data_IF_844355259886
#
_entry.id   IF_844355259886
#
_cell.length_a   1.000
_cell.length_b   1.000
_cell.length_c   1.000
_cell.angle_alpha   90.00
_cell.angle_beta   90.00
_cell.angle_gamma   90.00
#
_symmetry.space_group_name_H-M   'P 1'
#
loop_
_entity.id
_entity.type
_entity.pdbx_description
1 polymer ?
#
# COMPACT_ATOMS: atom_id res chain seq x y z
N UNK A 1 -19.13 9.73 18.21
CA UNK A 1 -18.03 10.68 19.08
C UNK A 1 -16.65 11.17 18.50
N UNK A 2 -15.74 12.33 18.19
CA UNK A 2 -15.04 12.60 17.13
C UNK A 2 -13.98 11.71 18.00
N UNK A 3 -13.40 11.67 16.84
CA UNK A 3 -11.86 10.63 16.84
C UNK A 3 -10.52 11.91 17.43
N UNK A 4 -9.98 11.32 18.94
CA UNK A 4 -9.37 11.41 19.29
C UNK A 4 -7.68 10.94 19.07
N UNK A 5 -7.02 12.60 18.38
CA UNK A 5 -5.88 12.35 17.80
C UNK A 5 -4.48 12.55 18.59
N UNK A 6 -3.71 12.05 18.77
CA UNK A 6 -2.38 12.93 19.43
C UNK A 6 -1.54 13.09 18.86
N UNK A 7 -1.12 14.15 18.44
CA UNK A 7 0.77 14.54 17.39
C UNK A 7 1.81 14.38 17.99
N UNK A 8 2.59 13.83 17.33
CA UNK A 8 4.37 13.83 18.19
C UNK A 8 5.10 13.82 17.25
N UNK A 9 5.41 15.10 17.15
CA UNK A 9 6.56 15.77 16.19
C UNK A 9 7.47 16.62 16.85
N UNK A 10 8.86 16.89 16.63
CA UNK A 10 9.91 17.57 17.49
C UNK A 10 9.62 19.28 16.57
N UNK A 11 9.03 19.41 15.68
CA UNK A 11 9.15 20.67 15.25
C UNK A 11 7.49 21.39 15.34
N UNK A 12 8.19 22.56 16.35
CA UNK A 12 6.95 23.06 16.48
C UNK A 12 5.81 23.82 15.60
N UNK A 13 6.46 24.23 14.26
CA UNK A 13 5.92 24.55 13.17
C UNK A 13 4.92 23.32 12.92
N UNK A 14 5.13 22.45 12.67
CA UNK A 14 4.54 21.08 12.18
C UNK A 14 3.42 20.35 12.76
N UNK A 15 3.62 20.52 14.34
CA UNK A 15 2.57 20.69 15.92
C UNK A 15 2.09 21.44 15.52
N UNK A 16 2.18 22.76 14.65
CA UNK A 16 1.09 23.88 14.85
C UNK A 16 0.09 23.75 13.37
N UNK A 17 0.62 23.37 12.26
CA UNK A 17 0.16 23.15 11.27
C UNK A 17 -0.94 21.65 11.53
N UNK A 18 -0.85 21.06 11.76
CA UNK A 18 -1.25 19.80 12.26
C UNK A 18 -2.82 19.93 12.95
N UNK A 19 -2.38 20.85 14.09
CA UNK A 19 -3.43 20.88 15.21
C UNK A 19 -4.68 22.33 14.37
N UNK A 20 -3.88 22.79 13.37
CA UNK A 20 -4.67 23.86 12.51
C UNK A 20 -5.48 22.73 12.04
N UNK A 21 -4.80 21.86 11.04
CA UNK A 21 -5.78 21.22 10.09
C UNK A 21 -6.50 19.65 11.02
N UNK A 22 -6.33 19.41 12.58
CA UNK A 22 -6.91 18.39 12.77
C UNK A 22 -8.18 19.29 13.30
N UNK A 23 -8.42 20.44 14.04
CA UNK A 23 -9.09 20.97 14.30
C UNK A 23 -10.45 22.13 13.57
N UNK A 24 -10.00 22.18 12.32
CA UNK A 24 -10.65 22.45 10.93
C UNK A 24 -11.82 21.41 10.97
N UNK A 25 -11.42 20.36 11.33
CA UNK A 25 -12.71 18.89 11.29
C UNK A 25 -13.11 18.33 12.27
N UNK A 26 -14.73 18.76 12.45
CA UNK A 26 -15.52 17.88 13.34
C UNK A 26 -15.02 16.83 14.10
N UNK A 27 -15.15 15.82 12.69
CA UNK A 27 -14.71 14.15 13.44
C UNK A 27 -13.58 13.99 13.97
N UNK A 28 -12.50 15.03 14.22
CA UNK A 28 -11.39 15.14 14.97
C UNK A 28 -11.56 15.68 15.88
N UNK A 29 -10.58 15.62 17.06
CA UNK A 29 -10.30 15.73 18.46
C UNK A 29 -8.87 16.14 19.01
N UNK A 30 -7.77 16.94 18.57
CA UNK A 30 -7.03 17.29 19.14
C UNK A 30 -6.76 16.76 20.41
N UNK A 31 -5.95 15.47 21.17
CA UNK A 31 -6.20 15.70 22.38
C UNK A 31 -5.07 16.09 23.36
N UNK A 32 -3.45 16.46 22.65
CA UNK A 32 -2.58 16.82 22.59
C UNK A 32 -1.71 16.93 21.39
N UNK A 33 -0.21 17.77 21.93
CA UNK A 33 0.57 17.94 21.48
C UNK A 33 2.08 17.35 21.92
N UNK A 34 2.78 16.31 21.45
CA UNK A 34 3.68 15.93 21.86
C UNK A 34 5.43 16.02 21.16
N UNK A 35 6.26 17.20 21.47
CA UNK A 35 7.59 17.11 21.15
C UNK A 35 8.79 16.45 21.55
N UNK A 36 8.23 15.18 21.87
CA UNK A 36 9.08 13.89 21.98
C UNK A 36 8.56 12.97 23.03
N UNK A 37 9.02 11.60 22.54
CA UNK A 37 8.30 10.30 22.60
C UNK A 37 8.53 10.05 24.03
N UNK A 38 8.49 11.25 25.11
CA UNK A 38 8.39 11.11 26.78
C UNK A 38 7.15 11.71 26.81
N UNK A 39 7.04 12.88 26.32
CA UNK A 39 5.74 13.37 26.85
C UNK A 39 4.89 12.86 26.17
N UNK A 40 4.91 12.04 24.75
CA UNK A 40 4.07 11.45 23.97
C UNK A 40 3.65 10.48 25.02
N UNK A 41 4.05 9.54 25.55
CA UNK A 41 3.91 8.39 26.45
C UNK A 41 3.24 8.65 27.46
N UNK A 42 2.77 9.85 28.30
CA UNK A 42 2.34 10.46 29.64
C UNK A 42 0.93 10.98 28.84
N UNK A 43 0.99 11.71 27.61
CA UNK A 43 -0.43 11.88 26.94
C UNK A 43 -1.35 10.79 26.39
N UNK A 44 -0.37 9.73 25.76
CA UNK A 44 -0.97 8.44 25.36
C UNK A 44 -1.75 7.85 27.32
N UNK A 45 -0.95 7.74 28.17
CA UNK A 45 -1.57 7.02 29.17
C UNK A 45 -3.18 8.21 29.94
N UNK A 46 -2.54 9.36 29.72
CA UNK A 46 -3.73 10.09 29.70
C UNK A 46 -5.15 10.43 29.14
N UNK A 47 -4.84 10.44 27.96
CA UNK A 47 -6.10 10.70 27.14
C UNK A 47 -6.17 9.47 26.20
N UNK A 48 -5.71 8.40 26.29
CA UNK A 48 -6.11 7.12 25.40
C UNK A 48 -6.61 7.41 23.70
N UNK A 49 -5.58 8.01 22.69
CA UNK A 49 -6.05 8.48 21.78
C UNK A 49 -6.31 7.44 21.09
N UNK A 50 -7.47 7.79 19.64
CA UNK A 50 -7.69 6.59 18.94
C UNK A 50 -6.76 6.42 17.92
N UNK A 51 -5.93 7.54 17.32
CA UNK A 51 -5.10 7.66 16.67
C UNK A 51 -3.65 8.17 17.12
N UNK A 52 -2.59 8.23 16.60
CA UNK A 52 -1.10 9.16 16.62
C UNK A 52 -0.57 9.50 15.71
N UNK A 53 -0.64 10.43 15.48
CA UNK A 53 0.39 11.01 14.25
C UNK A 53 1.78 11.27 14.80
N UNK A 54 2.82 10.52 13.88
CA UNK A 54 3.82 10.53 14.71
C UNK A 54 5.52 10.79 13.50
N UNK A 55 5.88 11.52 14.06
CA UNK A 55 7.64 11.87 13.25
C UNK A 55 8.23 10.80 13.33
N UNK A 56 9.34 10.22 11.96
CA UNK A 56 10.09 9.54 12.61
C UNK A 56 11.35 9.85 13.12
N UNK A 57 12.04 11.05 12.67
CA UNK A 57 12.86 11.61 13.51
C UNK A 57 12.71 12.71 14.51
N UNK A 58 12.90 11.93 15.41
CA UNK A 58 13.21 12.57 16.64
C UNK A 58 14.24 12.88 18.18
N UNK A 59 14.46 13.50 18.71
CA UNK A 59 15.55 13.92 19.98
C UNK A 59 15.88 12.97 21.02
N UNK A 60 16.38 12.37 21.15
CA UNK A 60 16.15 11.08 21.97
C UNK A 60 16.41 9.90 21.99
N UNK A 61 14.69 10.21 21.70
CA UNK A 61 13.86 8.80 20.83
C UNK A 61 13.59 8.65 19.89
N UNK A 62 14.10 8.24 18.70
CA UNK A 62 13.68 8.11 17.63
C UNK A 62 12.08 7.57 17.24
N UNK A 63 11.48 8.20 16.59
CA UNK A 63 10.02 7.61 16.11
C UNK A 63 9.93 6.10 15.78
N UNK A 64 11.03 4.91 15.67
CA UNK A 64 10.66 3.68 15.61
C UNK A 64 11.10 3.06 16.21
N UNK A 65 12.15 3.62 17.21
CA UNK A 65 12.16 2.77 18.99
C UNK A 65 10.83 3.39 19.48
N UNK A 66 9.96 4.44 19.31
CA UNK A 66 9.40 4.87 20.20
C UNK A 66 7.91 3.78 19.73
N UNK A 67 7.54 3.81 18.34
CA UNK A 67 6.35 2.90 17.63
C UNK A 67 6.96 1.15 18.58
N UNK A 68 7.46 0.74 17.93
CA UNK A 68 8.16 -0.48 18.85
C UNK A 68 7.51 -0.75 20.00
N UNK A 69 8.24 0.16 20.99
CA UNK A 69 7.80 -0.13 22.46
C UNK A 69 6.10 0.24 22.56
N UNK A 70 5.77 1.32 21.64
CA UNK A 70 4.04 1.55 21.35
C UNK A 70 2.93 0.29 21.39
N UNK A 71 3.32 -0.51 20.54
CA UNK A 71 2.91 -1.93 19.83
C UNK A 71 3.31 -3.06 20.64
N UNK A 72 4.07 -3.01 21.63
CA UNK A 72 4.41 -3.97 22.42
C UNK A 72 3.75 -4.00 23.65
N UNK A 73 3.30 -2.86 23.65
CA UNK A 73 3.00 -2.44 25.62
C UNK A 73 1.30 -1.87 25.36
N UNK A 74 0.96 -1.18 24.38
CA UNK A 74 -0.25 -0.49 24.16
C UNK A 74 -0.65 -0.35 22.56
N UNK A 75 -1.14 -1.45 21.54
CA UNK A 75 -1.05 -1.46 20.39
C UNK A 75 -2.17 -0.05 20.19
N UNK A 76 -1.90 0.82 19.51
CA UNK A 76 -2.55 2.09 18.94
C UNK A 76 -2.54 2.27 17.92
N UNK A 77 -3.56 2.95 16.62
CA UNK A 77 -3.68 3.04 15.53
C UNK A 77 -2.07 4.23 15.08
N UNK A 78 -1.20 4.10 14.21
CA UNK A 78 -0.35 4.88 14.27
C UNK A 78 0.16 5.47 12.65
N UNK A 79 0.02 6.87 12.15
CA UNK A 79 0.06 7.42 10.95
C UNK A 79 0.98 8.17 11.05
N UNK A 80 2.42 7.44 10.40
CA UNK A 80 3.91 7.71 10.27
C UNK A 80 4.13 9.23 9.30
N UNK A 81 4.88 10.32 10.06
CA UNK A 81 4.66 11.83 9.30
C UNK A 81 6.15 11.40 8.77
N UNK A 82 6.79 11.71 7.30
CA UNK A 82 7.90 11.50 7.29
C UNK A 82 8.54 12.39 6.32
N UNK A 83 9.53 12.94 6.34
CA UNK A 83 10.19 13.38 5.57
C UNK A 83 10.69 12.62 3.95
N UNK A 84 10.76 13.41 2.42
CA UNK A 84 10.64 12.72 1.60
C UNK A 84 12.38 12.59 1.03
N UNK A 85 13.00 11.83 2.13
CA UNK A 85 14.66 11.86 1.76
C UNK A 85 14.45 10.42 1.43
N UNK A 86 15.49 9.94 0.84
CA UNK A 86 15.89 7.95 0.57
C UNK A 86 16.03 7.09 2.17
N UNK A 87 16.53 8.25 3.07
CA UNK A 87 16.13 7.84 4.81
C UNK A 87 15.31 7.90 5.46
N UNK A 88 14.58 8.89 4.88
CA UNK A 88 12.90 8.66 5.44
C UNK A 88 11.66 7.61 4.87
N UNK A 89 12.44 7.62 3.48
CA UNK A 89 11.69 6.32 2.77
C UNK A 89 12.06 5.01 3.75
N UNK A 90 13.56 4.96 3.82
CA UNK A 90 13.70 3.35 4.51
C UNK A 90 12.95 3.14 6.26
N UNK A 91 13.23 4.13 6.62
CA UNK A 91 12.47 4.39 7.78
C UNK A 91 10.87 4.39 8.45
N UNK A 92 10.55 4.83 7.43
CA UNK A 92 9.09 4.69 7.05
C UNK A 92 8.71 3.27 6.74
N UNK A 93 8.92 2.93 5.38
CA UNK A 93 9.02 1.09 5.35
C UNK A 93 9.16 0.61 6.48
N UNK A 94 10.04 1.10 7.39
CA UNK A 94 10.62 0.14 8.58
C UNK A 94 9.53 0.11 9.53
N UNK A 95 8.92 1.36 9.72
CA UNK A 95 7.75 1.39 10.41
C UNK A 95 6.37 0.90 10.70
N UNK A 96 6.32 0.94 9.05
CA UNK A 96 5.27 -0.13 8.38
C UNK A 96 5.52 -1.51 9.21
N UNK A 97 6.48 -1.88 8.61
CA UNK A 97 6.77 -3.92 9.73
C UNK A 97 6.93 -3.28 11.08
N UNK A 98 7.02 -2.49 12.04
CA UNK A 98 6.86 -2.17 13.06
C UNK A 98 5.25 -2.34 13.66
N UNK A 99 4.36 -2.24 12.84
CA UNK A 99 3.19 -1.42 13.43
C UNK A 99 2.39 -0.50 13.18
N UNK A 100 3.07 0.54 12.18
CA UNK A 100 2.03 1.40 11.50
C UNK A 100 1.50 1.47 10.71
N UNK A 101 0.33 1.77 10.81
CA UNK A 101 -1.14 1.52 9.46
C UNK A 101 -0.64 2.73 8.26
N UNK A 102 -0.19 3.48 8.37
CA UNK A 102 -0.10 4.16 7.05
C UNK A 102 0.92 5.38 7.36
N UNK A 103 1.33 6.23 6.25
CA UNK A 103 2.11 7.05 6.33
C UNK A 103 1.65 8.21 5.06
N UNK A 104 2.16 9.43 5.46
CA UNK A 104 2.16 10.58 4.62
C UNK A 104 3.63 11.56 4.51
N UNK A 105 4.05 12.17 3.54
CA UNK A 105 4.91 12.73 3.37
C UNK A 105 5.08 14.42 3.94
N UNK A 106 6.03 14.56 4.81
CA UNK A 106 6.14 16.26 5.58
C UNK A 106 5.71 17.52 4.31
N UNK A 107 5.03 18.26 3.92
CA UNK A 107 4.71 19.05 3.33
C UNK A 107 6.32 19.65 3.07
N UNK A 108 6.79 20.34 1.73
CA UNK A 108 7.57 20.90 1.55
C UNK A 108 7.15 22.79 1.65
N UNK A 109 7.50 23.08 2.71
CA UNK A 109 7.11 24.28 3.52
C UNK A 109 7.75 25.34 2.41
N UNK A 110 6.92 26.43 2.43
CA UNK A 110 6.84 27.46 1.49
C UNK A 110 6.12 27.35 0.08
N UNK A 111 5.47 26.26 -0.35
CA UNK A 111 4.36 26.01 -1.14
C UNK A 111 3.13 26.09 -0.82
N UNK A 112 2.38 27.39 -0.98
CA UNK A 112 0.99 27.23 -0.53
C UNK A 112 -0.23 26.78 -1.23
N UNK A 113 0.40 26.13 -2.99
CA UNK A 113 -0.54 25.68 -3.78
C UNK A 113 -0.09 24.16 -3.30
N UNK A 114 -1.44 23.37 -2.86
CA UNK A 114 -1.35 21.94 -2.64
C UNK A 114 -1.51 21.82 -1.01
N UNK A 115 -1.75 22.84 -0.23
CA UNK A 115 -1.71 22.92 1.76
C UNK A 115 -3.07 22.33 1.33
N UNK A 116 -4.14 23.11 0.58
CA UNK A 116 -5.37 22.45 0.65
C UNK A 116 -5.50 20.90 1.11
N UNK A 117 -4.71 20.43 -0.43
CA UNK A 117 -4.97 18.52 -0.70
C UNK A 117 -4.42 18.29 -0.06
N UNK A 118 -3.21 18.57 0.89
CA UNK A 118 -2.67 17.79 1.52
C UNK A 118 -2.88 17.72 3.20
N UNK A 119 -3.77 19.00 3.17
CA UNK A 119 -4.71 18.95 4.29
C UNK A 119 -6.03 17.45 4.57
N UNK A 120 -6.76 17.90 3.72
CA UNK A 120 -7.18 16.82 2.76
C UNK A 120 -7.09 15.80 3.61
N UNK A 121 -5.86 15.46 2.97
CA UNK A 121 -5.10 14.02 3.05
C UNK A 121 -4.93 13.40 4.28
N UNK A 122 -4.12 14.33 5.02
CA UNK A 122 -4.10 14.55 6.39
C UNK A 122 -5.36 13.60 7.07
N UNK A 123 -6.52 14.63 6.99
CA UNK A 123 -7.81 14.56 8.04
C UNK A 123 -8.57 12.95 7.38
N UNK A 124 -8.39 13.00 5.97
CA UNK A 124 -8.77 11.31 5.42
C UNK A 124 -8.03 10.31 5.94
N UNK A 125 -6.49 10.15 5.94
CA UNK A 125 -5.99 9.00 6.34
C UNK A 125 -5.78 9.18 7.98
N UNK A 126 -5.88 10.05 8.79
CA UNK A 126 -6.36 10.07 10.31
C UNK A 126 -7.62 8.87 10.35
N UNK A 127 -8.61 9.66 10.00
CA UNK A 127 -9.96 9.29 10.09
C UNK A 127 -9.86 7.50 9.83
N UNK A 128 -9.00 7.05 8.96
CA UNK A 128 -9.02 5.78 8.17
C UNK A 128 -8.51 4.95 8.86
N UNK A 129 -7.08 5.99 9.81
CA UNK A 129 -5.82 4.69 10.62
C UNK A 129 -6.55 4.63 11.58
N UNK A 130 -7.35 5.27 12.43
CA UNK A 130 -7.75 5.17 13.72
C UNK A 130 -9.11 4.27 13.65
N UNK A 131 -9.81 3.80 12.53
CA UNK A 131 -10.81 2.52 12.10
C UNK A 131 -9.81 1.44 12.15
N UNK A 132 -8.68 1.28 11.46
CA UNK A 132 -7.33 0.14 10.98
C UNK A 132 -7.68 -0.85 11.77
N UNK A 133 -7.91 -1.77 11.38
CA UNK A 133 -7.80 -3.29 12.14
C UNK A 133 -6.06 -3.65 12.23
N UNK A 134 -5.36 -3.32 13.74
CA UNK A 134 -4.25 -3.65 14.14
C UNK A 134 -4.30 -5.55 14.08
N UNK A 135 -3.10 -5.83 13.19
CA UNK A 135 -3.41 -7.19 13.01
C UNK A 135 -2.00 -7.00 14.02
N UNK A 136 -2.07 -8.61 15.21
CA UNK A 136 -1.12 -8.74 15.89
C UNK A 136 -0.09 -9.76 14.88
N UNK A 137 1.09 -9.52 14.54
CA UNK A 137 2.31 -9.85 14.14
C UNK A 137 2.34 -11.83 14.32
N UNK A 138 1.57 -12.76 13.50
CA UNK A 138 1.91 -13.83 13.51
C UNK A 138 3.10 -13.92 13.44
N UNK A 139 3.64 -14.65 14.10
CA UNK A 139 5.30 -14.99 14.63
C UNK A 139 5.16 -15.84 12.97
N UNK A 140 6.75 -15.66 12.47
CA UNK A 140 7.05 -16.24 10.96
C UNK A 140 5.98 -17.81 10.75
N UNK A 141 5.10 -17.53 9.71
CA UNK A 141 5.16 -18.69 8.89
C UNK A 141 5.87 -18.81 8.06
N UNK A 142 5.76 -20.58 8.91
CA UNK A 142 7.73 -21.08 7.74
C UNK A 142 6.97 -21.13 5.75
N UNK A 143 8.33 -20.67 5.40
CA UNK A 143 8.14 -20.47 3.76
C UNK A 143 7.28 -21.94 3.70
N UNK A 144 6.40 -21.32 2.56
CA UNK A 144 6.20 -22.74 1.78
C UNK A 144 7.13 -23.63 1.11
N UNK A 145 6.84 -25.15 1.57
CA UNK A 145 7.45 -25.86 0.60
C UNK A 145 7.80 -25.46 -0.85
N UNK A 146 8.90 -26.27 -1.25
CA UNK A 146 9.13 -25.63 -2.77
C UNK A 146 8.60 -27.03 -3.51
N UNK A 147 7.55 -26.99 -3.76
CA UNK A 147 6.54 -28.05 -5.07
C UNK A 147 7.65 -27.51 -6.16
N UNK A 148 7.80 -28.37 -6.43
CA UNK A 148 8.30 -29.01 -8.17
C UNK A 148 6.88 -28.20 -9.10
N UNK A 149 7.13 -26.97 -9.34
CA UNK A 149 5.77 -26.18 -9.95
C UNK A 149 5.81 -26.40 -11.53
N UNK A 150 4.53 -26.89 -12.12
CA UNK A 150 4.59 -27.20 -12.95
C UNK A 150 4.90 -25.59 -14.54
N UNK A 151 5.93 -26.02 -15.18
CA UNK A 151 5.82 -24.46 -16.02
C UNK A 151 4.57 -23.86 -16.50
N UNK A 152 4.96 -22.67 -15.63
CA UNK A 152 3.95 -21.96 -15.69
C UNK A 152 3.87 -21.04 -17.04
N UNK A 153 3.09 -20.83 -18.00
CA UNK A 153 3.18 -20.41 -19.15
C UNK A 153 3.69 -18.65 -19.23
N UNK A 154 4.58 -18.36 -19.84
CA UNK A 154 5.22 -17.19 -19.93
C UNK A 154 4.10 -15.59 -20.38
N UNK A 155 3.21 -16.12 -20.93
CA UNK A 155 2.22 -15.43 -21.46
C UNK A 155 1.15 -14.75 -20.33
N UNK A 156 1.39 -15.62 -19.69
CA UNK A 156 0.21 -14.76 -17.87
C UNK A 156 1.14 -13.68 -17.00
N UNK A 157 0.21 -12.81 -16.74
CA UNK A 157 0.52 -11.40 -15.64
C UNK A 157 -0.13 -11.47 -14.46
N UNK A 158 -0.08 -11.47 -13.40
CA UNK A 158 -0.15 -11.25 -12.19
C UNK A 158 -0.44 -9.67 -12.38
N UNK A 159 -1.20 -9.28 -11.74
CA UNK A 159 -1.41 -7.48 -11.55
C UNK A 159 -2.28 -7.38 -9.89
N UNK A 160 -1.57 -6.73 -9.16
CA UNK A 160 -1.88 -5.99 -7.66
C UNK A 160 -1.84 -4.88 -7.67
N UNK A 161 -3.03 -4.17 -7.15
CA UNK A 161 -3.40 -3.63 -6.94
C UNK A 161 -3.76 -2.93 -5.02
N UNK A 162 -2.99 -1.86 -4.50
CA UNK A 162 -2.92 -1.96 -2.80
C UNK A 162 -3.07 -0.08 -2.82
N UNK A 163 -3.24 -0.06 -1.22
CA UNK A 163 -3.05 1.28 -0.32
C UNK A 163 -3.07 1.40 0.71
N UNK A 164 -3.36 1.72 1.81
CA UNK A 164 -3.10 1.28 3.39
C UNK A 164 -2.94 -0.09 3.60
N UNK A 165 -1.95 0.04 4.35
CA UNK A 165 -1.79 -1.36 4.47
C UNK A 165 -0.82 -2.73 3.42
N UNK A 166 -1.38 -2.05 1.96
CA UNK A 166 -0.73 -2.62 1.20
C UNK A 166 0.86 -3.25 0.62
N UNK A 167 1.52 -2.12 1.65
CA UNK A 167 2.74 -2.67 1.88
C UNK A 167 3.15 -3.76 2.51
N UNK A 168 2.72 -4.14 3.52
CA UNK A 168 2.53 -5.37 4.22
C UNK A 168 1.50 -6.71 3.09
N UNK A 169 0.74 -6.17 3.08
CA UNK A 169 -0.04 -7.40 1.95
C UNK A 169 0.36 -7.71 1.11
N UNK A 170 1.21 -6.68 0.43
CA UNK A 170 1.88 -6.65 -0.86
C UNK A 170 2.81 -8.04 -0.94
N UNK A 171 3.97 -7.70 0.28
CA UNK A 171 5.03 -8.39 0.45
C UNK A 171 4.40 -9.63 1.14
N UNK A 172 3.50 -10.11 1.83
CA UNK A 172 3.08 -11.24 2.24
C UNK A 172 2.68 -11.84 1.10
N UNK A 173 2.32 -11.30 -0.11
CA UNK A 173 1.72 -12.23 -1.49
C UNK A 173 2.55 -12.33 -2.23
N UNK A 174 3.78 -11.26 -2.39
CA UNK A 174 4.80 -12.19 -2.99
C UNK A 174 6.02 -12.97 -2.49
N UNK A 175 5.93 -13.03 -0.96
CA UNK A 175 6.69 -14.09 -0.23
C UNK A 175 6.11 -15.97 -0.96
N UNK A 176 5.02 -15.40 -1.25
CA UNK A 176 4.63 -16.63 -1.41
C UNK A 176 4.87 -17.41 -2.68
N UNK A 177 5.48 -16.67 -3.48
CA UNK A 177 5.25 -16.54 -5.22
C UNK A 177 6.58 -17.20 -5.41
N UNK A 178 6.72 -17.96 -6.29
CA UNK A 178 8.19 -18.95 -6.74
C UNK A 178 8.99 -17.75 -7.44
N UNK A 179 10.21 -18.21 -7.75
CA UNK A 179 11.17 -17.72 -8.53
C UNK A 179 10.79 -17.90 -10.28
N UNK A 180 10.25 -18.49 -10.77
CA UNK A 180 9.88 -18.68 -11.72
C UNK A 180 7.89 -18.46 -11.73
N UNK A 181 7.61 -17.80 -10.90
CA UNK A 181 5.77 -17.06 -11.39
C UNK A 181 5.91 -16.29 -12.20
N UNK A 182 4.94 -16.12 -13.09
CA UNK A 182 4.63 -15.05 -13.66
C UNK A 182 4.82 -14.10 -13.60
N UNK A 183 4.84 -12.78 -14.49
CA UNK A 183 5.42 -11.59 -14.41
C UNK A 183 4.52 -10.70 -13.71
N UNK A 184 5.09 -9.56 -12.83
CA UNK A 184 4.00 -9.24 -11.40
C UNK A 184 4.09 -8.09 -12.07
N UNK A 185 3.06 -7.04 -12.37
CA UNK A 185 2.71 -5.60 -12.19
C UNK A 185 2.27 -4.96 -10.81
N UNK A 186 2.73 -4.13 -10.38
CA UNK A 186 2.02 -3.56 -9.10
C UNK A 186 2.07 -2.21 -8.94
N UNK A 187 0.61 -1.66 -8.45
CA UNK A 187 0.47 -0.13 -8.05
C UNK A 187 -0.08 -0.39 -6.54
N UNK A 188 1.03 0.58 -6.02
CA UNK A 188 0.95 0.77 -4.30
C UNK A 188 0.24 2.32 -4.38
N UNK A 189 -0.09 2.98 -3.78
CA UNK A 189 -0.57 4.59 -3.64
C UNK A 189 0.35 4.73 -3.07
N UNK A 190 1.83 5.63 -3.55
CA UNK A 190 3.19 6.16 -2.53
C UNK A 190 3.26 6.79 -3.59
N UNK A 191 3.83 8.17 -2.71
CA UNK A 191 4.67 8.89 -3.32
C UNK A 191 6.18 8.78 -4.47
N UNK A 192 6.15 9.56 -4.85
CA UNK A 192 7.74 9.30 -5.49
C UNK A 192 8.95 9.48 -4.36
N UNK A 193 9.45 8.46 -4.94
CA UNK A 193 10.85 8.12 -3.93
C UNK A 193 10.57 6.86 -3.10
N UNK A 194 9.76 6.45 -2.24
CA UNK A 194 9.17 5.29 -1.44
C UNK A 194 8.88 4.27 -2.38
N UNK A 195 8.08 4.65 -3.30
CA UNK A 195 8.21 3.26 -4.63
C UNK A 195 9.44 2.77 -4.80
N UNK A 196 10.40 2.99 -5.45
CA UNK A 196 11.58 3.04 -5.21
C UNK A 196 12.75 2.05 -4.14
N UNK A 197 12.48 2.39 -2.70
CA UNK A 197 12.89 2.04 -1.59
C UNK A 197 11.46 1.07 -1.51
N UNK A 198 10.37 1.11 -1.59
CA UNK A 198 9.93 -0.06 -1.29
C UNK A 198 10.22 -1.71 -2.16
N UNK A 199 10.39 -1.05 -4.00
CA UNK A 199 11.10 -2.04 -4.61
C UNK A 199 12.17 -2.76 -4.31
N UNK A 200 13.27 -2.11 -3.60
CA UNK A 200 14.39 -2.51 -3.53
C UNK A 200 14.36 -3.45 -2.09
N UNK A 201 13.27 -2.97 -1.56
CA UNK A 201 12.76 -4.29 -0.16
C UNK A 201 12.34 -5.29 -0.87
N UNK A 202 11.33 -5.24 -1.57
CA UNK A 202 10.78 -6.44 -1.59
C UNK A 202 11.78 -7.37 -2.49
N UNK A 203 12.31 -6.93 -3.37
CA UNK A 203 13.74 -7.46 -4.07
C UNK A 203 14.25 -8.06 -2.75
N UNK A 204 14.68 -7.76 -2.04
CA UNK A 204 15.73 -8.41 -0.60
C UNK A 204 15.23 -9.51 0.01
N UNK A 205 13.40 -9.18 0.09
CA UNK A 205 12.78 -10.04 0.54
C UNK A 205 12.19 -11.20 0.22
N UNK A 206 12.04 -11.25 -0.92
CA UNK A 206 11.46 -12.31 -2.19
C UNK A 206 12.27 -12.77 -2.78
N UNK A 207 11.49 -14.08 -3.17
CA UNK A 207 12.34 -14.76 -4.45
C UNK A 207 12.25 -14.18 -6.06
N UNK A 208 11.41 -13.48 -6.40
CA UNK A 208 11.25 -12.22 -7.36
C UNK A 208 12.50 -11.32 -7.57
N UNK A 209 12.73 -10.75 -8.93
CA UNK A 209 13.89 -9.73 -8.99
C UNK A 209 12.66 -8.66 -9.03
N UNK A 210 12.68 -7.71 -7.92
CA UNK A 210 11.57 -6.57 -7.83
C UNK A 210 12.53 -5.51 -8.41
N UNK A 211 12.00 -4.40 -9.28
CA UNK A 211 12.29 -3.14 -9.32
C UNK A 211 11.00 -2.34 -9.60
N UNK A 212 11.48 -0.79 -8.84
CA UNK A 212 10.12 0.45 -9.58
C UNK A 212 10.18 0.41 -11.28
N UNK A 213 9.38 0.18 -11.48
CA UNK A 213 9.38 0.49 -13.27
C UNK A 213 9.75 1.38 -14.07
N UNK A 214 10.27 1.26 -15.36
CA UNK A 214 10.74 2.30 -15.89
C UNK A 214 10.11 2.34 -17.63
N UNK A 215 10.02 3.16 -18.21
CA UNK A 215 9.24 2.86 -18.85
C UNK A 215 10.06 2.49 -20.44
N UNK A 216 8.93 1.36 -20.87
CA UNK A 216 9.75 0.38 -21.97
C UNK A 216 10.22 -0.94 -21.27
N UNK A 217 10.16 -0.91 -19.67
CA UNK A 217 10.42 -2.20 -19.36
C UNK A 217 9.15 -3.69 -19.80
N UNK A 218 9.97 -4.81 -19.76
CA UNK A 218 9.01 -5.70 -20.29
C UNK A 218 8.82 -6.92 -19.29
N UNK A 219 7.85 -7.31 -19.13
CA UNK A 219 7.13 -7.59 -18.22
C UNK A 219 7.19 -9.54 -18.35
N UNK A 220 8.49 -9.72 -17.62
CA UNK A 220 9.03 -10.95 -17.51
C UNK A 220 8.61 -12.34 -16.21
N UNK A 221 8.90 -13.39 -16.62
CA UNK A 221 8.55 -14.64 -15.63
C UNK A 221 9.49 -14.10 -14.39
N UNK A 222 9.03 -14.29 -13.37
CA UNK A 222 10.18 -13.62 -12.23
C UNK A 222 10.71 -12.46 -11.62
N UNK A 223 9.92 -11.53 -12.46
CA UNK A 223 10.25 -10.61 -12.45
C UNK A 223 8.41 -9.60 -11.71
N UNK A 224 8.77 -8.69 -10.73
CA UNK A 224 7.78 -7.60 -10.02
C UNK A 224 8.37 -6.25 -10.43
N UNK A 225 7.17 -5.53 -11.28
CA UNK A 225 7.08 -4.15 -11.53
C UNK A 225 6.74 -3.33 -10.37
N UNK A 226 6.96 -2.49 -9.87
CA UNK A 226 6.70 -1.67 -9.13
C UNK A 226 5.98 -0.29 -9.50
N UNK A 227 4.83 0.35 -9.82
CA UNK A 227 4.65 1.48 -10.60
C UNK A 227 5.10 2.97 -9.46
N UNK A 228 6.09 3.39 -10.78
CA UNK A 228 6.65 4.88 -9.80
C UNK A 228 5.62 5.49 -9.51
N UNK A 229 5.78 6.47 -8.30
CA UNK A 229 5.30 7.75 -7.50
C UNK A 229 5.06 8.61 -8.46
N UNK A 230 3.98 9.47 -8.68
CA UNK A 230 3.88 10.19 -9.37
C UNK A 230 3.72 10.45 -11.22
N UNK A 231 3.89 8.41 -11.32
CA UNK A 231 3.29 8.39 -13.06
C UNK A 231 2.20 7.52 -12.68
N UNK A 232 1.61 7.50 -13.77
CA UNK A 232 0.77 5.89 -14.04
C UNK A 232 1.18 5.06 -14.92
N UNK A 233 1.39 4.14 -14.70
CA UNK A 233 1.81 2.85 -14.89
C UNK A 233 0.66 1.74 -15.92
N UNK A 234 0.66 1.96 -17.26
CA UNK A 234 -0.18 1.28 -18.40
C UNK A 234 1.09 -0.11 -18.88
N UNK A 235 0.13 -0.75 -19.30
CA UNK A 235 0.57 -1.96 -19.59
C UNK A 235 -0.03 -1.69 -21.42
N UNK A 236 1.10 -2.22 -22.10
CA UNK A 236 0.76 -2.36 -23.58
C UNK A 236 1.54 -3.57 -24.49
N UNK A 237 0.92 -4.32 -25.42
CA UNK A 237 1.02 -5.45 -26.18
C UNK A 237 2.87 -4.97 -27.33
N UNK A 238 3.31 -5.16 -27.13
CA UNK A 238 4.56 -5.00 -28.22
C UNK A 238 4.54 -6.49 -28.97
N UNK A 239 3.95 -6.70 -30.10
CA UNK A 239 4.55 -7.84 -30.30
C UNK A 239 3.78 -8.88 -29.73
N UNK A 240 5.15 -9.88 -29.33
CA UNK A 240 4.32 -11.37 -28.60
C UNK A 240 4.71 -10.95 -27.10
N UNK A 241 4.94 -9.84 -26.54
CA UNK A 241 5.74 -9.19 -25.50
C UNK A 241 4.48 -7.99 -24.68
N UNK A 242 4.59 -7.84 -23.37
CA UNK A 242 4.03 -7.14 -22.66
C UNK A 242 5.28 -5.73 -22.18
N UNK A 243 4.65 -4.61 -22.37
CA UNK A 243 6.14 -3.65 -22.21
C UNK A 243 4.79 -2.59 -21.24
N UNK A 244 5.72 -2.30 -20.18
CA UNK A 244 5.64 -0.90 -19.41
C UNK A 244 5.27 0.52 -20.06
N UNK A 245 4.20 1.60 -20.05
CA UNK A 245 4.16 2.95 -20.70
C UNK A 245 4.39 3.33 -18.97
N UNK A 246 4.95 4.98 -19.00
CA UNK A 246 4.76 5.44 -17.80
C UNK A 246 4.46 6.93 -18.86
N UNK A 247 3.47 7.85 -17.47
CA UNK A 247 2.73 8.75 -18.12
C UNK A 247 2.35 9.43 -17.09
N UNK A 248 2.46 11.23 -17.04
CA UNK A 248 1.91 12.21 -15.68
C UNK A 248 0.79 12.92 -16.30
N UNK A 249 -0.35 11.80 -16.94
CA UNK A 249 -1.57 12.26 -17.31
C UNK A 249 -2.37 12.72 -15.51
N UNK A 250 -2.96 13.28 -15.74
CA UNK A 250 -3.87 13.57 -14.36
C UNK A 250 -4.06 12.58 -13.04
N UNK A 251 -4.44 12.80 -12.26
CA UNK A 251 -4.38 12.21 -11.03
C UNK A 251 -5.80 11.51 -11.33
N UNK A 252 -6.12 10.07 -11.17
CA UNK A 252 -7.22 9.39 -11.30
C UNK A 252 -7.91 8.63 -10.02
N UNK A 253 -9.12 9.25 -9.28
CA UNK A 253 -9.69 8.84 -7.65
C UNK A 253 -8.77 9.13 -6.91
N UNK A 254 -7.74 10.05 -7.35
CA UNK A 254 -6.80 11.22 -6.58
C UNK A 254 -5.32 10.92 -6.35
N UNK A 255 -5.45 9.62 -7.09
CA UNK A 255 -3.79 8.93 -6.87
C UNK A 255 -3.31 9.08 -8.53
N UNK A 256 -1.67 9.23 -8.41
CA UNK A 256 -0.74 8.67 -9.36
C UNK A 256 0.55 8.33 -8.61
N UNK A 257 0.81 7.21 -8.79
CA UNK A 257 -0.30 6.04 -9.79
C UNK A 257 -1.28 5.63 -9.38
N UNK A 258 -2.11 5.56 -10.13
CA UNK A 258 -3.66 4.71 -10.07
C UNK A 258 -3.95 3.34 -10.42
N UNK A 259 -4.62 2.10 -9.94
CA UNK A 259 -4.56 0.72 -9.60
C UNK A 259 -5.88 1.00 -10.89
N UNK A 260 -6.76 1.80 -10.99
CA UNK A 260 -7.61 1.30 -12.36
C UNK A 260 -6.75 1.58 -13.72
N UNK A 261 -6.09 2.38 -13.87
CA UNK A 261 -5.20 2.87 -15.09
C UNK A 261 -4.12 1.66 -15.08
N UNK A 262 -3.72 1.20 -14.34
CA UNK A 262 -3.33 0.29 -15.04
C UNK A 262 -3.94 -1.29 -15.38
N UNK A 263 -4.84 -1.68 -14.05
CA UNK A 263 -6.06 -2.25 -14.75
C UNK A 263 -6.65 -2.37 -15.69
N UNK A 264 -7.04 -1.18 -15.73
CA UNK A 264 -8.33 -1.03 -17.15
C UNK A 264 -7.02 -1.30 -18.77
N UNK A 265 -5.48 -0.70 -18.87
CA UNK A 265 -4.58 -0.74 -19.70
C UNK A 265 -4.69 -2.87 -20.15
N UNK A 266 -4.29 -3.47 -18.80
CA UNK A 266 -4.22 -4.54 -18.93
C UNK A 266 -4.95 -5.80 -19.27
N UNK A 267 -6.85 -4.92 -19.23
CA UNK A 267 -7.95 -5.71 -19.18
C UNK A 267 -7.82 -4.94 -21.06
N UNK A 268 -7.24 -4.25 -21.85
CA UNK A 268 -7.35 -3.89 -23.11
C UNK A 268 -6.21 -4.98 -23.77
N UNK A 269 -5.14 -5.37 -23.23
CA UNK A 269 -4.22 -6.02 -23.73
C UNK A 269 -3.82 -7.48 -23.50
N UNK A 270 -4.35 -7.85 -22.22
CA UNK A 270 -3.93 -9.05 -21.80
C UNK A 270 -5.05 -10.05 -21.87
N UNK A 271 -6.37 -9.74 -21.76
CA UNK A 271 -7.66 -9.92 -21.09
C UNK A 271 -7.71 -11.71 -20.51
N UNK A 272 -7.86 -13.07 -21.13
CA UNK A 272 -7.53 -14.11 -20.12
C UNK A 272 -6.25 -14.73 -19.53
N UNK A 273 -5.21 -13.97 -20.16
CA UNK A 273 -3.88 -13.85 -19.75
C UNK A 273 -3.63 -13.21 -18.22
N UNK A 274 -4.66 -12.35 -18.02
CA UNK A 274 -4.60 -11.79 -16.32
C UNK A 274 -4.93 -12.83 -15.17
N UNK A 275 -4.10 -12.53 -13.98
CA UNK A 275 -4.86 -13.17 -12.64
C UNK A 275 -4.54 -11.68 -12.08
N UNK A 276 -5.63 -10.95 -11.78
CA UNK A 276 -5.25 -9.73 -11.00
C UNK A 276 -6.20 -9.49 -9.54
N UNK A 277 -5.23 -9.21 -8.22
CA UNK A 277 -5.92 -9.32 -6.97
C UNK A 277 -6.13 -7.56 -6.96
N UNK A 278 -7.06 -7.05 -5.76
CA UNK A 278 -7.27 -6.06 -5.56
C UNK A 278 -6.79 -6.19 -3.97
N UNK A 279 -6.40 -5.53 -3.01
CA UNK A 279 -5.86 -5.90 -1.92
C UNK A 279 -6.40 -4.49 -1.05
N UNK A 280 -5.95 -4.74 0.39
CA UNK A 280 -6.73 -3.66 1.14
C UNK A 280 -6.13 -2.31 1.16
N UNK A 281 -6.97 -1.13 1.31
CA UNK A 281 -6.81 0.01 0.61
C UNK A 281 -7.74 0.76 1.31
N UNK A 282 -7.73 2.04 1.44
CA UNK A 282 -8.97 3.46 1.08
C UNK A 282 -9.64 3.37 -0.08
N UNK A 283 -10.43 4.05 -0.22
CA UNK A 283 -11.29 4.37 -1.30
C UNK A 283 -11.76 3.05 -2.24
N UNK A 284 -11.58 3.62 -4.06
CA UNK A 284 -12.52 2.58 -4.66
C UNK A 284 -11.57 2.49 -5.98
N UNK A 285 -10.07 3.05 -5.73
CA UNK A 285 -9.42 3.09 -6.83
C UNK A 285 -9.10 1.22 -7.14
N UNK A 286 -9.10 0.82 -8.27
CA UNK A 286 -8.91 -0.34 -8.93
C UNK A 286 -10.06 -0.87 -9.32
N UNK A 287 -10.95 -0.77 -8.28
CA UNK A 287 -12.45 -1.68 -8.04
C UNK A 287 -13.14 -1.65 -9.87
N UNK A 288 -13.02 -0.44 -10.40
CA UNK A 288 -13.50 -0.50 -11.94
C UNK A 288 -12.87 -1.17 -12.50
N UNK A 289 -11.54 -0.90 -12.97
CA UNK A 289 -10.30 -1.34 -13.93
C UNK A 289 -10.32 -3.01 -13.78
N UNK A 290 -10.70 -3.38 -12.32
CA UNK A 290 -11.09 -4.74 -11.83
C UNK A 290 -12.17 -5.90 -12.51
N UNK A 291 -13.52 -4.66 -12.74
CA UNK A 291 -14.05 -5.18 -13.21
C UNK A 291 -14.21 -5.35 -15.21
N UNK A 292 -13.09 -4.12 -14.68
CA UNK A 292 -13.13 -4.27 -16.87
C UNK A 292 -11.92 -5.82 -16.98
N UNK A 293 -11.49 -5.91 -16.53
CA UNK A 293 -10.69 -7.56 -16.47
C UNK A 293 -11.23 -8.58 -15.74
N UNK A 294 -12.24 -8.73 -15.10
CA UNK A 294 -13.05 -9.67 -14.81
C UNK A 294 -14.24 -9.93 -16.65
N UNK A 295 -14.52 -8.71 -16.82
CA UNK A 295 -15.42 -8.72 -18.67
C UNK A 295 -14.33 -8.99 -19.63
N UNK A 296 -13.25 -8.88 -19.29
CA UNK A 296 -11.85 -9.16 -20.52
C UNK A 296 -11.81 -10.95 -20.43
N UNK A 297 -12.18 -11.57 -19.05
CA UNK A 297 -12.42 -12.78 -19.06
C UNK A 297 -10.87 -13.18 -18.43
N UNK A 298 -10.13 -12.41 -17.38
CA UNK A 298 -8.71 -12.54 -16.70
C UNK A 298 -9.71 -12.89 -15.63
N UNK A 299 -8.80 -13.52 -14.79
CA UNK A 299 -9.07 -14.45 -13.44
C UNK A 299 -9.29 -12.82 -12.13
N UNK A 300 -9.98 -12.58 -11.39
CA UNK A 300 -10.33 -11.75 -10.44
C UNK A 300 -10.20 -12.13 -9.09
N UNK A 301 -9.45 -11.41 -7.89
CA UNK A 301 -10.02 -11.53 -6.82
C UNK A 301 -9.89 -10.70 -6.15
N UNK A 302 -10.37 -10.21 -4.14
CA UNK A 302 -10.25 -9.29 -3.86
C UNK A 302 -10.27 -10.12 -2.34
N UNK A 303 -9.02 -9.21 -1.96
CA UNK A 303 -8.89 -9.30 -0.21
C UNK A 303 -9.77 -9.55 0.82
N UNK A 304 -9.83 -10.39 1.52
CA UNK A 304 -11.54 -10.36 2.25
C UNK A 304 -11.03 -8.98 3.36
N UNK A 305 -12.59 -8.86 4.08
CA UNK A 305 -12.27 -7.91 5.16
C UNK A 305 -11.95 -8.41 6.73
N UNK A 306 -11.60 -9.70 7.07
CA UNK A 306 -10.79 -9.74 7.96
C UNK A 306 -9.42 -10.08 8.08
N UNK A 307 -8.92 -9.81 6.80
CA UNK A 307 -7.42 -9.53 6.71
C UNK A 307 -7.22 -8.36 6.22
N UNK A 308 -7.90 -7.64 5.63
CA UNK A 308 -7.76 -6.65 5.26
C UNK A 308 -7.55 -5.39 6.41
N UNK A 309 -6.46 -4.33 6.92
CA UNK A 309 -6.06 -3.21 7.44
C UNK A 309 -7.04 -2.29 7.26
N UNK A 310 -7.49 -2.12 6.41
CA UNK A 310 -8.73 -1.09 5.97
C UNK A 310 -9.28 -1.46 4.36
N UNK A 311 -10.83 -2.03 4.58
CA UNK A 311 -11.61 -2.66 3.92
C UNK A 311 -12.41 -1.70 3.08
N UNK A 312 -11.52 -1.16 2.08
CA UNK A 312 -12.43 -0.18 1.36
C UNK A 312 -12.14 -0.17 -0.39
N UNK A 313 -11.01 -0.43 -1.15
CA UNK A 313 -11.11 -0.79 -2.37
C UNK A 313 -11.63 -2.52 -2.56
N UNK A 314 -10.82 -3.01 -1.55
CA UNK A 314 -11.80 -4.41 -2.06
C UNK A 314 -13.17 -4.46 -1.98
N UNK A 315 -13.96 -3.81 -0.97
CA UNK A 315 -15.21 -3.39 -0.76
C UNK A 315 -15.82 -3.16 -2.10
N UNK A 316 -15.17 -2.28 -2.72
CA UNK A 316 -15.77 -1.25 -3.68
C UNK A 316 -15.89 -2.62 -4.73
N UNK A 317 -14.56 -3.53 -5.21
CA UNK A 317 -14.88 -4.37 -6.28
C UNK A 317 -15.65 -5.75 -5.85
N UNK A 318 -16.21 -5.75 -4.98
CA UNK A 318 -17.10 -6.80 -4.63
C UNK A 318 -18.41 -6.42 -4.63
N UNK A 319 -19.15 -5.07 -4.32
CA UNK A 319 -19.94 -4.40 -4.55
C UNK A 319 -20.27 -4.45 -5.85
N UNK A 320 -19.06 -3.93 -6.93
CA UNK A 320 -19.53 -3.97 -7.85
C UNK A 320 -19.45 -5.22 -8.78
N UNK A 321 -19.54 -6.75 -8.10
CA UNK A 321 -19.11 -7.73 -8.97
C UNK A 321 -17.62 -8.22 -9.39
N UNK A 322 -17.13 -6.98 -8.98
CA UNK A 322 -15.53 -6.98 -9.98
C UNK A 322 -14.23 -8.48 -9.79
N UNK A 323 -14.50 -8.82 -8.26
CA UNK A 323 -14.11 -9.97 -7.88
C UNK A 323 -14.98 -11.10 -8.23
N UNK A 324 -14.03 -12.41 -8.83
CA UNK A 324 -14.54 -13.75 -8.71
C UNK A 324 -14.58 -14.21 -7.63
N UNK A 325 -13.15 -14.43 -7.19
CA UNK A 325 -13.40 -14.77 -5.36
C UNK A 325 -12.86 -13.50 -4.42
N UNK A 326 -13.12 -13.46 -2.80
CA UNK A 326 -12.82 -13.05 -1.94
C UNK A 326 -11.99 -13.57 -1.16
N UNK A 327 -10.99 -13.35 -0.84
CA UNK A 327 -9.84 -14.15 -0.42
C UNK A 327 -8.93 -13.94 1.10
N UNK A 328 -9.00 -14.48 2.02
CA UNK A 328 -7.84 -14.07 3.25
C UNK A 328 -6.52 -13.87 2.43
N UNK A 329 -5.68 -13.28 3.07
CA UNK A 329 -4.26 -12.49 2.49
C UNK A 329 -3.36 -13.81 2.43
N UNK A 330 -3.42 -14.59 3.28
CA UNK A 330 -2.43 -15.77 2.82
C UNK A 330 -2.71 -17.20 2.31
N UNK A 331 -3.77 -16.83 1.66
CA UNK A 331 -4.31 -17.83 0.20
C UNK A 331 -4.13 -17.13 -0.71
N UNK A 332 -3.83 -16.11 -1.06
CA UNK A 332 -3.94 -15.45 -2.14
C UNK A 332 -2.80 -15.77 -3.56
N UNK A 333 -1.53 -15.67 -2.79
CA UNK A 333 -0.59 -16.59 -3.62
C UNK A 333 -0.62 -17.40 -3.99
N UNK A 334 -1.08 -18.65 -3.40
CA UNK A 334 -1.25 -19.84 -3.49
C UNK A 334 -3.04 -20.06 -4.70
N UNK A 335 -3.63 -19.40 -4.44
CA UNK A 335 -4.64 -19.22 -5.45
C UNK A 335 -4.18 -18.25 -6.94
N UNK A 336 -3.48 -17.92 -6.88
CA UNK A 336 -2.84 -17.36 -8.22
C UNK A 336 -2.19 -17.88 -8.99
N UNK A 337 -1.38 -18.80 -7.84
CA UNK A 337 -0.73 -20.04 -9.09
C UNK A 337 -1.23 -21.08 -9.40
N UNK A 338 -2.35 -21.68 -8.42
CA UNK A 338 -3.15 -22.65 -8.94
C UNK A 338 -3.90 -22.16 -10.55
N UNK A 339 -4.35 -20.69 -10.53
CA UNK A 339 -4.76 -20.33 -11.62
C UNK A 339 -4.06 -19.96 -12.86
N UNK A 340 -2.85 -19.24 -12.48
CA UNK A 340 -1.47 -19.50 -13.53
C UNK A 340 -1.76 -21.02 -14.51
N UNK A 341 -1.37 -22.07 -13.61
CA UNK A 341 -1.61 -23.08 -13.93
C UNK A 341 -2.66 -23.70 -14.96
N UNK A 342 -3.90 -23.53 -14.27
CA UNK A 342 -5.21 -24.02 -15.21
C UNK A 342 -5.48 -23.31 -16.01
N UNK A 343 -4.82 -22.10 -15.89
CA UNK A 343 -5.71 -21.30 -17.65
C UNK A 343 -4.73 -21.19 -18.80
N UNK A 344 -3.99 -22.47 -18.67
CA UNK A 344 -2.29 -22.28 -19.63
C UNK A 344 -2.37 -23.84 -20.08
N UNK A 345 -3.48 -24.50 -19.82
CA UNK A 345 -3.92 -25.42 -20.50
C UNK A 345 -5.00 -25.97 -21.31
N UNK A 346 -5.16 -24.60 -22.17
CA UNK A 346 -6.48 -24.34 -22.96
C UNK A 346 -6.16 -23.85 -24.58
#
# INVERSE_FOLDING_TARGET
>A
MPISVLVVDDSALIRSLLKEIIQADPELRLVGCAPDAFVARDLIKQHAPDVISLDVEMPRMDGLTFLDKLMKARPTPVLMISSLTERGSEATLRALELGAVDFIAKPRLGIAEGMQAYAEEIRAKLKTVARARLRRRAADAPAPPESAAPLLSTEKIIALGASTGGTEALKEVLLGLPAHSPGVVITQHMPPGFTRSFAERLDRLTRLSVSEARDGDRILPGHALVAPGDHHMEVQRSGANYVVRLNRQAQVNGHRPAVDVMFESLARCAGRNLLAGLLTGMGKDGARGLLAIRQAGGYTLAQDEATCVVYGMPREAVELGAAEDVLPLERIAAVLLQQAARRGSG
#
